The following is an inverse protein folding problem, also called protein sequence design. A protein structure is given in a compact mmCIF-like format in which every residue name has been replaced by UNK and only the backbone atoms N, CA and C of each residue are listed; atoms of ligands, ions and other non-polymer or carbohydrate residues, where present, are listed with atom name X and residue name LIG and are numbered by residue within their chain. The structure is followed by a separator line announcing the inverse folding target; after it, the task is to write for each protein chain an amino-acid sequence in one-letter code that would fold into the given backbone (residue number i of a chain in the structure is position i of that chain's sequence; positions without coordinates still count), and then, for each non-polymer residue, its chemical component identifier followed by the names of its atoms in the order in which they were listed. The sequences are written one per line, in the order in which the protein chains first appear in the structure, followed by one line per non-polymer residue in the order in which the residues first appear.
data_IF_617101044572
#
_entry.id   IF_617101044572
#
_cell.length_a   1.000
_cell.length_b   1.000
_cell.length_c   1.000
_cell.angle_alpha   90.00
_cell.angle_beta   90.00
_cell.angle_gamma   90.00
#
_symmetry.space_group_name_H-M   'P 1'
#
loop_
_entity.id
_entity.type
_entity.pdbx_description
1 polymer ?
#
# COMPACT_ATOMS: atom_id res chain seq x y z
N UNK A 1 8.97 -27.53 -7.86
CA UNK A 1 7.87 -26.60 -7.69
C UNK A 1 7.84 -25.50 -8.57
N UNK A 2 6.86 -25.62 -9.50
CA UNK A 2 7.03 -24.89 -10.73
C UNK A 2 6.34 -23.26 -10.65
N UNK A 3 6.80 -22.59 -11.10
CA UNK A 3 6.72 -20.50 -10.94
C UNK A 3 5.05 -20.75 -11.30
N UNK A 4 4.14 -20.64 -10.64
CA UNK A 4 2.57 -20.39 -11.11
C UNK A 4 2.27 -19.11 -11.17
N UNK A 5 2.37 -18.00 -12.56
CA UNK A 5 2.18 -16.94 -12.66
C UNK A 5 0.98 -16.54 -12.73
N UNK A 6 0.57 -15.19 -12.20
CA UNK A 6 -0.87 -14.74 -12.30
C UNK A 6 -1.32 -14.55 -13.97
N UNK A 7 -0.20 -14.18 -15.00
CA UNK A 7 -0.61 -14.77 -16.32
C UNK A 7 -1.03 -15.90 -16.55
N UNK A 8 -0.89 -17.09 -16.26
CA UNK A 8 -1.56 -18.42 -16.40
C UNK A 8 -2.36 -18.68 -16.33
N UNK A 9 -3.46 -17.88 -15.08
CA UNK A 9 -4.84 -17.92 -14.36
C UNK A 9 -5.34 -17.38 -15.38
N UNK A 10 -5.90 -18.25 -16.61
CA UNK A 10 -6.77 -18.05 -17.29
C UNK A 10 -8.01 -18.40 -17.24
N UNK A 11 -8.80 -17.20 -16.33
CA UNK A 11 -10.23 -17.91 -15.62
C UNK A 11 -11.20 -17.57 -16.96
N UNK A 12 -11.23 -18.83 -17.23
CA UNK A 12 -12.48 -19.07 -18.40
C UNK A 12 -14.13 -19.02 -17.49
N UNK A 13 -14.66 -18.40 -17.13
CA UNK A 13 -15.81 -17.99 -16.86
C UNK A 13 -16.72 -18.43 -18.40
N UNK A 14 -18.03 -19.82 -18.13
CA UNK A 14 -18.40 -20.28 -18.76
C UNK A 14 -19.72 -18.93 -19.11
N UNK A 15 -19.33 -17.93 -19.89
CA UNK A 15 -19.96 -16.97 -20.54
C UNK A 15 -19.76 -17.12 -21.80
N UNK A 16 -20.89 -17.30 -23.00
CA UNK A 16 -21.02 -17.17 -24.02
C UNK A 16 -20.11 -16.45 -24.96
N UNK A 17 -19.38 -16.84 -26.06
CA UNK A 17 -18.58 -16.52 -26.74
C UNK A 17 -18.84 -15.16 -27.40
N UNK A 18 -18.07 -14.10 -26.92
CA UNK A 18 -17.34 -13.04 -27.75
C UNK A 18 -16.11 -12.67 -27.57
N UNK A 19 -15.94 -12.57 -28.22
CA UNK A 19 -14.03 -12.38 -28.70
C UNK A 19 -13.90 -11.41 -27.88
N UNK A 20 -13.32 -11.44 -26.86
CA UNK A 20 -12.49 -10.38 -26.56
C UNK A 20 -11.36 -9.79 -27.35
N UNK A 21 -11.66 -9.04 -28.52
CA UNK A 21 -10.23 -8.51 -28.81
C UNK A 21 -8.82 -8.23 -27.99
N UNK A 22 -7.86 -9.06 -28.02
CA UNK A 22 -6.41 -9.25 -27.00
C UNK A 22 -5.78 -7.70 -27.83
N UNK A 23 -5.88 -7.14 -28.33
CA UNK A 23 -4.86 -6.17 -28.97
C UNK A 23 -5.36 -4.46 -28.17
N UNK A 24 -5.43 -4.35 -27.03
CA UNK A 24 -5.02 -3.28 -26.69
C UNK A 24 -3.91 -2.69 -27.19
N UNK A 25 -3.65 -1.72 -28.24
CA UNK A 25 -2.62 -0.67 -28.33
C UNK A 25 -2.22 -0.73 -26.71
N UNK A 26 -0.70 -0.66 -26.65
CA UNK A 26 -0.37 -0.35 -25.18
C UNK A 26 -0.24 1.57 -25.12
N UNK A 27 -1.46 1.49 -23.72
CA UNK A 27 -1.76 2.79 -23.99
C UNK A 27 -0.09 3.57 -23.48
N UNK A 28 0.28 4.52 -23.97
CA UNK A 28 1.38 5.09 -23.58
C UNK A 28 1.51 5.94 -22.14
N UNK A 29 0.15 6.46 -21.81
CA UNK A 29 0.17 6.14 -20.17
C UNK A 29 0.48 4.92 -19.33
N UNK A 30 0.40 3.69 -19.71
CA UNK A 30 0.62 2.64 -18.66
C UNK A 30 1.58 1.75 -18.86
N UNK A 31 2.63 1.99 -19.90
CA UNK A 31 3.93 1.69 -19.74
C UNK A 31 4.40 2.21 -18.74
N UNK A 32 5.60 0.99 -17.96
CA UNK A 32 6.15 1.58 -16.89
C UNK A 32 5.33 2.03 -16.19
N UNK A 33 4.08 2.01 -15.51
CA UNK A 33 3.30 2.74 -14.48
C UNK A 33 3.64 2.65 -13.17
N UNK A 34 3.70 3.51 -12.63
CA UNK A 34 3.82 3.84 -11.29
C UNK A 34 2.78 3.52 -10.66
N UNK A 35 2.58 2.49 -9.73
CA UNK A 35 1.50 2.84 -8.94
C UNK A 35 1.61 3.86 -7.39
N UNK A 36 0.53 4.75 -6.99
CA UNK A 36 1.12 5.44 -6.00
C UNK A 36 -0.38 5.16 -4.70
N UNK A 37 -0.32 5.08 -3.64
CA UNK A 37 -1.41 4.23 -2.88
C UNK A 37 -1.32 5.14 -1.70
N UNK A 38 -2.11 6.19 -1.05
CA UNK A 38 -2.12 6.77 0.02
C UNK A 38 -3.30 7.71 0.37
N UNK A 39 -3.08 8.97 1.27
CA UNK A 39 -3.89 9.46 1.46
C UNK A 39 -4.67 10.47 0.02
N UNK A 40 -6.02 10.66 0.76
CA UNK A 40 -6.92 11.93 -1.09
C UNK A 40 -6.00 12.95 -1.20
N UNK A 41 -5.15 13.91 -0.55
CA UNK A 41 -4.00 15.28 -1.43
C UNK A 41 -3.16 14.54 -2.13
N UNK A 42 -2.57 13.22 -2.02
CA UNK A 42 -1.76 12.90 -3.38
C UNK A 42 -1.96 13.26 -4.86
N UNK A 43 -3.22 13.38 -5.28
CA UNK A 43 -3.40 13.33 -6.84
C UNK A 43 -3.90 14.29 -7.18
N UNK A 44 -4.07 15.59 -5.81
CA UNK A 44 -3.84 16.86 -6.35
C UNK A 44 -2.49 18.00 -6.46
N UNK A 45 -1.49 17.34 -6.82
CA UNK A 45 -0.28 17.35 -6.58
C UNK A 45 0.39 17.77 -7.78
N UNK A 46 0.97 19.21 -7.97
CA UNK A 46 1.63 19.77 -8.74
C UNK A 46 2.39 19.41 -9.55
N UNK A 47 2.49 19.63 -10.87
CA UNK A 47 2.72 19.13 -12.43
C UNK A 47 2.89 17.86 -12.69
N UNK A 48 1.26 17.17 -12.13
CA UNK A 48 0.46 16.42 -12.47
C UNK A 48 -0.42 16.56 -14.30
N UNK A 49 0.36 16.14 -15.00
CA UNK A 49 -0.21 16.41 -16.25
C UNK A 49 -0.69 15.12 -16.82
N UNK A 50 -1.86 15.39 -18.00
CA UNK A 50 -2.74 14.54 -18.61
C UNK A 50 -3.51 13.78 -18.03
N UNK A 51 -4.30 14.14 -16.94
CA UNK A 51 -4.92 14.24 -15.65
C UNK A 51 -6.41 13.14 -16.23
N UNK A 52 -6.64 11.72 -16.07
CA UNK A 52 -7.81 11.29 -15.98
C UNK A 52 -8.06 10.28 -15.04
N UNK A 53 -9.60 10.08 -14.67
CA UNK A 53 -10.14 9.07 -14.08
C UNK A 53 -10.33 8.25 -14.47
N UNK A 54 -10.00 6.36 -14.31
CA UNK A 54 -9.98 5.13 -14.37
C UNK A 54 -10.91 4.45 -13.82
N UNK A 55 -11.98 4.33 -14.12
CA UNK A 55 -12.67 3.02 -13.53
C UNK A 55 -12.43 1.59 -13.40
N UNK A 56 -11.47 1.05 -12.46
CA UNK A 56 -10.95 -0.50 -12.95
C UNK A 56 -12.23 -1.29 -12.40
N UNK A 57 -12.56 -2.22 -12.72
CA UNK A 57 -13.85 -3.70 -12.57
C UNK A 57 -12.49 -4.49 -12.25
N UNK A 58 -12.80 -5.31 -11.02
CA UNK A 58 -12.06 -6.61 -10.53
C UNK A 58 -12.79 -7.68 -10.17
N UNK A 59 -12.38 -8.93 -10.15
CA UNK A 59 -13.08 -10.12 -9.54
C UNK A 59 -13.19 -9.91 -8.15
N UNK A 60 -12.68 -9.17 -7.23
CA UNK A 60 -12.78 -8.63 -5.86
C UNK A 60 -14.04 -7.87 -5.52
N UNK A 61 -14.70 -7.46 -6.81
CA UNK A 61 -15.59 -6.21 -6.40
C UNK A 61 -14.47 -4.78 -6.73
N UNK A 62 -15.28 -3.85 -5.97
CA UNK A 62 -14.80 -2.38 -6.48
C UNK A 62 -13.92 -2.24 -5.62
N UNK A 63 -12.40 -1.36 -6.19
CA UNK A 63 -11.64 -0.67 -5.30
C UNK A 63 -12.00 0.49 -4.31
N UNK A 64 -11.35 0.83 -3.45
CA UNK A 64 -11.68 2.03 -2.63
C UNK A 64 -12.43 3.38 -3.69
N UNK A 65 -11.87 3.70 -4.93
CA UNK A 65 -11.80 4.77 -5.32
C UNK A 65 -11.89 4.49 -6.80
N UNK A 66 -12.09 5.41 -7.92
CA UNK A 66 -11.20 5.29 -9.08
C UNK A 66 -9.87 5.91 -9.17
N UNK A 67 -8.91 5.36 -9.75
CA UNK A 67 -7.78 5.64 -9.94
C UNK A 67 -7.35 6.37 -10.76
N UNK A 68 -6.49 7.52 -10.34
CA UNK A 68 -6.31 8.88 -11.08
C UNK A 68 -4.94 8.63 -11.74
N UNK A 69 -4.92 8.80 -13.50
CA UNK A 69 -4.01 8.27 -14.28
C UNK A 69 -3.62 9.59 -14.41
N UNK A 70 -1.80 9.87 -14.42
CA UNK A 70 -1.46 10.90 -14.90
C UNK A 70 -0.53 11.08 -15.51
N UNK A 71 0.60 12.05 -15.94
CA UNK A 71 2.54 12.45 -15.86
C UNK A 71 2.53 12.72 -15.29
N UNK A 72 3.34 12.27 -14.40
CA UNK A 72 4.50 13.16 -13.28
C UNK A 72 6.24 13.55 -14.12
N UNK A 73 6.70 14.45 -14.01
CA UNK A 73 7.94 14.51 -14.85
C UNK A 73 7.72 13.56 -16.37
N UNK A 74 6.93 13.50 -17.07
CA UNK A 74 6.87 12.60 -18.22
C UNK A 74 6.90 11.16 -17.49
N UNK A 75 6.77 10.85 -16.12
CA UNK A 75 6.23 9.27 -16.07
C UNK A 75 4.51 8.66 -15.82
N UNK A 76 4.58 8.34 -16.34
CA UNK A 76 3.30 7.51 -16.38
C UNK A 76 2.69 7.10 -14.40
N UNK A 77 1.88 7.51 -14.10
CA UNK A 77 1.39 7.18 -12.70
C UNK A 77 0.19 7.03 -12.24
N UNK A 78 -0.60 6.23 -11.58
CA UNK A 78 -1.88 5.96 -10.91
C UNK A 78 -2.01 6.14 -9.34
N UNK A 79 -2.85 6.98 -9.58
CA UNK A 79 -3.04 7.09 -7.68
C UNK A 79 -4.39 6.44 -7.52
N UNK A 80 -4.08 5.99 -6.27
CA UNK A 80 -5.29 5.33 -5.37
C UNK A 80 -5.62 6.23 -4.15
N UNK A 81 -6.92 6.75 -3.94
CA UNK A 81 -7.16 6.99 -2.59
C UNK A 81 -7.33 5.90 -1.82
N UNK A 82 -6.58 5.24 -0.80
CA UNK A 82 -7.26 4.06 -0.05
C UNK A 82 -8.11 3.92 0.63
N UNK A 83 -8.38 5.52 1.05
CA UNK A 83 -10.02 5.42 2.48
C UNK A 83 -11.18 5.89 1.58
N UNK A 84 -10.99 6.10 -0.06
CA UNK A 84 -12.00 6.88 -1.05
C UNK A 84 -11.77 8.06 -0.30
N UNK A 85 -12.06 8.96 -1.64
CA UNK A 85 -11.89 10.49 -1.49
C UNK A 85 -13.34 10.59 -0.37
N UNK A 86 -12.53 11.74 0.75
CA UNK A 86 -13.25 12.19 1.55
C UNK A 86 -13.00 11.22 3.22
N UNK A 87 -12.24 10.49 3.44
CA UNK A 87 -11.88 9.36 4.35
C UNK A 87 -12.82 8.52 4.55
N UNK A 88 -13.65 7.84 3.81
CA UNK A 88 -15.08 7.25 4.29
C UNK A 88 -15.35 5.82 4.42
N UNK A 89 -13.99 4.81 3.96
CA UNK A 89 -13.77 3.73 4.44
C UNK A 89 -13.12 3.36 5.86
N UNK A 90 -13.30 2.96 6.37
CA UNK A 90 -12.63 2.01 7.60
C UNK A 90 -11.29 1.33 7.06
N UNK A 91 -10.35 1.25 8.04
CA UNK A 91 -8.96 0.18 7.44
C UNK A 91 -9.96 -1.24 7.06
N UNK A 92 -10.51 -1.56 7.70
CA UNK A 92 -11.06 -3.18 7.83
C UNK A 92 -12.21 -2.96 6.87
N UNK A 93 -12.66 -1.76 6.58
CA UNK A 93 -13.61 -2.01 4.90
C UNK A 93 -13.13 -2.16 3.92
N UNK A 94 -11.52 -1.47 3.69
CA UNK A 94 -10.75 -1.78 2.85
C UNK A 94 -10.60 -3.01 1.72
N UNK A 95 -11.23 -2.48 0.20
CA UNK A 95 -11.51 -3.89 -0.56
C UNK A 95 -9.70 -4.02 -1.07
N UNK A 96 -8.69 -4.35 -0.03
CA UNK A 96 -7.52 -4.38 -0.64
C UNK A 96 -7.36 -5.08 -1.81
N UNK A 97 -7.64 -6.39 -2.08
CA UNK A 97 -7.71 -7.36 -3.44
C UNK A 97 -8.16 -6.30 -4.67
N UNK A 98 -9.56 -5.65 -4.54
CA UNK A 98 -9.59 -4.85 -5.25
C UNK A 98 -8.70 -3.94 -5.61
N UNK A 99 -8.22 -3.25 -4.89
CA UNK A 99 -7.20 -2.02 -4.51
C UNK A 99 -5.58 -2.44 -5.89
N UNK A 100 -5.30 -3.32 -4.96
CA UNK A 100 -3.91 -3.61 -5.65
C UNK A 100 -4.13 -4.78 -6.96
N UNK A 101 -5.36 -5.70 -7.29
CA UNK A 101 -5.56 -5.85 -8.53
C UNK A 101 -5.79 -5.00 -9.35
N UNK A 102 -6.55 -3.90 -9.37
CA UNK A 102 -7.01 -2.75 -10.18
C UNK A 102 -5.40 -1.79 -10.15
N UNK A 103 -4.39 -2.09 -9.35
CA UNK A 103 -2.96 -1.52 -10.22
C UNK A 103 -2.45 -2.84 -11.39
N UNK A 104 -2.63 -4.25 -11.19
CA UNK A 104 -2.31 -5.41 -11.92
C UNK A 104 -3.15 -4.89 -13.15
N UNK A 105 -4.19 -4.83 -13.24
CA UNK A 105 -5.03 -4.83 -14.60
C UNK A 105 -4.38 -3.29 -15.31
N UNK A 106 -4.18 -2.37 -14.61
CA UNK A 106 -3.38 -0.95 -15.17
C UNK A 106 -1.99 -1.19 -15.72
N UNK A 107 -1.23 -2.22 -15.13
CA UNK A 107 0.01 -2.43 -15.90
C UNK A 107 1.03 -2.22 -14.89
N UNK A 108 0.88 -1.65 -13.57
CA UNK A 108 1.92 -1.07 -12.70
C UNK A 108 2.39 -2.28 -12.40
N UNK A 109 3.80 -1.89 -12.50
CA UNK A 109 5.12 -3.05 -11.63
C UNK A 109 5.83 -2.44 -10.60
N UNK A 110 5.41 -1.16 -10.29
CA UNK A 110 5.61 -0.90 -8.65
C UNK A 110 4.49 -0.03 -8.20
N UNK A 111 4.39 -0.13 -6.61
CA UNK A 111 3.68 0.75 -6.24
C UNK A 111 4.06 1.46 -4.92
N UNK A 112 4.04 2.84 -4.50
CA UNK A 112 4.63 3.48 -3.77
C UNK A 112 3.38 3.68 -2.70
N UNK A 113 3.52 3.47 -1.39
CA UNK A 113 2.68 3.46 -0.52
C UNK A 113 3.02 4.74 0.31
N UNK A 114 2.33 5.68 0.69
CA UNK A 114 2.35 6.22 2.11
C UNK A 114 1.09 6.68 2.79
N UNK A 115 1.72 6.45 3.88
CA UNK A 115 0.92 6.00 5.18
C UNK A 115 1.40 7.01 6.92
N UNK A 116 0.53 7.32 7.46
CA UNK A 116 0.47 8.06 8.68
C UNK A 116 0.91 6.73 9.53
N UNK A 117 1.79 7.51 10.63
CA UNK A 117 1.80 5.87 11.82
C UNK A 117 2.32 6.72 12.63
N UNK A 118 2.18 5.67 14.04
CA UNK A 118 2.53 6.14 15.09
C UNK A 118 4.22 5.54 15.24
N UNK A 119 5.07 6.27 15.59
CA UNK A 119 6.04 5.72 16.58
C UNK A 119 6.63 4.79 17.59
N UNK A 120 7.39 3.68 17.44
CA UNK A 120 7.40 3.31 18.73
C UNK A 120 9.08 3.21 19.06
N UNK A 121 9.50 4.14 18.52
CA UNK A 121 11.13 4.77 18.81
C UNK A 121 11.32 5.86 19.83
N UNK A 122 11.65 6.67 20.16
CA UNK A 122 12.48 7.36 20.85
C UNK A 122 13.03 8.28 19.25
N UNK A 123 14.34 7.72 19.10
CA UNK A 123 14.92 8.14 17.45
C UNK A 123 13.94 8.55 16.45
N UNK A 124 12.82 7.48 16.28
CA UNK A 124 12.29 7.62 14.97
C UNK A 124 11.07 9.07 15.57
N UNK A 125 11.10 10.17 15.08
CA UNK A 125 10.71 11.23 15.46
C UNK A 125 8.92 11.49 14.50
N UNK A 126 7.93 12.20 15.13
CA UNK A 126 6.93 13.19 14.61
C UNK A 126 8.04 13.72 13.23
N UNK A 127 7.37 13.77 12.16
CA UNK A 127 7.75 14.55 11.23
C UNK A 127 8.66 13.64 10.32
N UNK A 128 9.36 12.47 10.71
CA UNK A 128 10.22 11.55 10.26
C UNK A 128 10.00 10.61 9.58
N UNK A 129 10.63 9.82 8.10
CA UNK A 129 10.14 9.26 7.50
C UNK A 129 10.48 7.74 8.04
N UNK A 130 9.80 6.79 7.52
CA UNK A 130 10.33 5.27 8.14
C UNK A 130 10.06 4.27 6.49
N UNK A 131 10.96 3.59 6.00
CA UNK A 131 10.52 3.18 4.99
C UNK A 131 11.25 1.75 5.24
N UNK A 132 10.03 0.93 6.08
CA UNK A 132 10.00 -0.20 6.70
C UNK A 132 10.40 -1.55 6.09
N UNK A 133 11.21 -2.10 6.22
CA UNK A 133 11.39 -3.69 5.52
C UNK A 133 11.06 -4.77 5.78
N UNK A 134 10.18 -4.42 6.82
CA UNK A 134 9.52 -5.90 7.70
C UNK A 134 7.99 -5.50 8.49
N UNK A 135 7.00 -6.51 8.55
CA UNK A 135 5.86 -6.30 8.98
C UNK A 135 5.32 -7.57 10.21
N UNK A 136 5.01 -7.02 10.87
CA UNK A 136 4.30 -8.28 11.85
C UNK A 136 2.21 -7.26 11.89
N UNK A 137 1.88 -8.95 11.74
CA UNK A 137 0.37 -8.98 11.35
C UNK A 137 -0.26 -9.12 12.59
N UNK A 138 -1.06 -7.91 13.28
CA UNK A 138 -1.93 -7.81 14.42
C UNK A 138 -3.62 -7.86 13.76
N UNK A 139 -3.75 -7.99 12.08
CA UNK A 139 -5.19 -7.97 11.75
C UNK A 139 -5.67 -9.26 11.75
N UNK A 140 -6.76 -9.38 11.96
CA UNK A 140 -7.73 -10.73 12.37
C UNK A 140 -9.16 -10.57 11.04
N UNK A 141 -9.30 -10.18 10.68
CA UNK A 141 -10.48 -10.13 9.91
C UNK A 141 -10.26 -9.33 8.25
N UNK A 142 -9.39 -9.48 7.40
CA UNK A 142 -8.95 -8.65 6.48
C UNK A 142 -8.84 -10.20 5.45
N UNK A 143 -9.11 -10.00 4.27
CA UNK A 143 -8.87 -10.74 3.23
C UNK A 143 -7.08 -9.97 2.65
N UNK A 144 -6.32 -11.12 2.75
CA UNK A 144 -4.80 -10.91 2.50
C UNK A 144 -4.32 -11.77 1.53
N UNK A 145 -5.36 -12.64 0.66
CA UNK A 145 -4.74 -13.12 -0.86
C UNK A 145 -5.55 -13.47 -1.58
N UNK A 146 -5.16 -13.38 -2.88
CA UNK A 146 -6.22 -13.53 -4.28
C UNK A 146 -6.67 -14.88 -4.53
N UNK A 147 -5.52 -15.90 -3.81
CA UNK A 147 -5.91 -17.33 -3.90
C UNK A 147 -7.09 -17.83 -3.01
N UNK A 148 -8.02 -18.86 -3.12
CA UNK A 148 -8.73 -19.70 -2.81
C UNK A 148 -9.59 -20.69 -3.41
N UNK A 149 -10.87 -20.85 -2.97
CA UNK A 149 -12.08 -21.56 -4.01
C UNK A 149 -11.19 -23.11 -4.95
N UNK A 150 -9.85 -23.38 -3.98
CA UNK A 150 -9.32 -24.81 -4.72
C UNK A 150 -8.35 -24.54 -5.75
N UNK A 151 -7.19 -23.17 -5.34
CA UNK A 151 -6.60 -22.83 -5.93
C UNK A 151 -5.51 -22.31 -4.18
N UNK A 152 -4.65 -22.69 -4.39
CA UNK A 152 -3.65 -22.17 -3.08
C UNK A 152 -2.25 -22.09 -4.30
N UNK A 153 -1.95 -20.66 -3.53
CA UNK A 153 -0.63 -20.36 -3.78
C UNK A 153 0.51 -20.09 -2.49
N UNK A 154 1.46 -20.50 -2.04
CA UNK A 154 2.31 -20.06 -1.02
C UNK A 154 3.62 -19.40 -2.25
N UNK A 155 3.38 -17.92 -1.25
CA UNK A 155 4.35 -17.00 -1.74
C UNK A 155 5.85 -17.05 -0.85
N UNK A 156 6.68 -16.28 -0.71
CA UNK A 156 7.62 -16.03 0.06
C UNK A 156 7.29 -14.57 0.18
N UNK A 157 7.32 -14.50 2.05
CA UNK A 157 7.17 -13.07 2.72
C UNK A 157 8.40 -13.29 3.55
N UNK A 158 9.50 -13.81 3.72
CA UNK A 158 10.89 -13.45 4.45
C UNK A 158 10.98 -11.81 3.86
N UNK A 159 10.97 -11.33 2.56
CA UNK A 159 11.57 -9.89 2.90
C UNK A 159 10.45 -9.41 2.03
N UNK A 160 9.16 -8.41 2.73
CA UNK A 160 7.78 -8.01 2.02
C UNK A 160 7.90 -7.03 0.99
N UNK A 161 8.52 -6.39 1.60
CA UNK A 161 9.57 -4.95 0.78
C UNK A 161 10.08 -5.02 -0.67
N UNK A 162 10.29 -4.48 -1.31
CA UNK A 162 11.16 -4.23 -2.40
C UNK A 162 12.67 -3.60 -1.99
N UNK A 163 13.57 -3.87 -2.08
CA UNK A 163 14.70 -3.47 -1.35
C UNK A 163 15.11 -2.19 -2.11
N UNK A 164 14.82 -2.28 -3.84
CA UNK A 164 15.23 -1.96 -4.54
C UNK A 164 14.16 -0.18 -4.58
N UNK A 165 13.35 -0.91 -4.43
CA UNK A 165 12.45 0.52 -4.39
C UNK A 165 12.70 1.63 -2.91
N UNK A 166 12.68 0.59 -2.04
CA UNK A 166 13.11 1.08 -0.54
C UNK A 166 14.36 1.79 -0.69
N UNK A 167 14.88 1.29 -1.43
CA UNK A 167 16.30 2.50 -1.31
C UNK A 167 16.65 3.68 -2.05
N UNK A 168 15.49 3.45 -3.66
CA UNK A 168 15.03 5.02 -3.88
C UNK A 168 14.47 5.84 -3.05
N UNK A 169 13.22 5.57 -2.25
CA UNK A 169 12.32 6.24 -1.53
C UNK A 169 13.31 7.13 -0.25
N UNK A 170 14.25 6.12 0.38
CA UNK A 170 15.02 6.30 0.98
C UNK A 170 15.85 7.64 0.85
N UNK A 171 16.49 7.65 -0.47
CA UNK A 171 17.78 8.37 -1.01
C UNK A 171 17.26 9.50 -1.55
N UNK A 172 15.80 9.44 -2.37
CA UNK A 172 15.09 10.81 -2.82
C UNK A 172 14.67 11.06 -0.81
N UNK A 173 13.80 10.79 -0.42
CA UNK A 173 13.66 11.55 0.83
C UNK A 173 14.95 12.52 1.94
N UNK A 174 16.29 12.02 1.65
CA UNK A 174 17.25 12.91 1.86
C UNK A 174 17.28 13.64 0.92
N UNK A 175 17.53 13.66 -0.32
CA UNK A 175 17.68 14.18 -1.13
C UNK A 175 16.75 15.70 -1.10
N UNK A 176 15.84 15.65 -1.13
CA UNK A 176 15.28 16.56 -0.17
C UNK A 176 15.50 17.37 1.04
N UNK A 177 16.03 16.91 2.01
CA UNK A 177 16.41 17.24 3.25
C UNK A 177 15.25 16.97 4.63
N UNK A 178 14.93 15.76 3.81
CA UNK A 178 13.58 14.81 5.54
C UNK A 178 14.43 14.32 6.10
N UNK A 179 14.16 13.64 7.30
CA UNK A 179 14.60 12.83 7.53
C UNK A 179 14.42 11.49 8.05
N UNK A 180 15.14 10.51 7.33
CA UNK A 180 14.44 9.14 6.73
C UNK A 180 15.31 8.00 7.64
N UNK A 181 14.91 7.35 8.27
CA UNK A 181 15.40 6.28 8.66
C UNK A 181 14.49 4.69 7.89
N UNK A 182 15.80 3.61 7.88
CA UNK A 182 15.55 2.86 6.68
C UNK A 182 15.66 1.61 7.67
N UNK A 183 14.71 0.41 6.81
CA UNK A 183 14.93 -0.53 7.65
C UNK A 183 13.33 -0.39 8.79
N UNK A 184 13.60 -2.06 9.63
CA UNK A 184 12.38 -1.56 10.63
C UNK A 184 11.41 -2.21 10.58
N UNK A 185 10.68 -2.34 11.61
CA UNK A 185 9.43 -3.43 11.71
C UNK A 185 7.87 -2.66 11.58
N UNK A 186 7.36 -2.55 11.05
CA UNK A 186 5.73 -2.00 10.87
C UNK A 186 4.62 -2.80 11.16
N UNK A 187 4.15 -2.74 12.10
CA UNK A 187 3.22 -3.36 13.23
C UNK A 187 2.15 -3.31 12.52
N UNK A 188 1.12 -3.91 12.08
CA UNK A 188 -0.16 -3.31 11.15
C UNK A 188 -1.42 -4.32 12.17
N UNK A 189 -2.02 -3.24 12.89
CA UNK A 189 -3.25 -3.62 13.47
C UNK A 189 -4.22 -3.17 12.75
N UNK A 190 -5.81 -4.07 13.77
CA UNK A 190 -7.14 -3.69 12.81
C UNK A 190 -7.76 -2.40 12.67
N UNK A 191 -7.47 -2.06 13.65
CA UNK A 191 -8.68 -0.41 14.11
C UNK A 191 -9.75 -0.48 13.85
N UNK A 192 -10.75 0.84 13.51
CA UNK A 192 -10.22 1.68 13.43
C UNK A 192 -9.60 2.29 14.67
N UNK A 193 -9.84 1.75 16.01
CA UNK A 193 -9.39 1.91 17.29
C UNK A 193 -7.76 2.38 17.59
N UNK A 194 -7.10 3.47 17.87
CA UNK A 194 -6.04 3.66 18.07
C UNK A 194 -5.73 2.00 19.19
N UNK A 195 -4.30 2.09 19.64
CA UNK A 195 -3.64 1.26 20.59
C UNK A 195 -3.98 1.72 22.16
N UNK A 196 -4.76 0.73 22.97
CA UNK A 196 -4.49 0.82 24.41
C UNK A 196 -2.97 1.17 24.82
N UNK A 197 -3.10 1.93 26.21
CA UNK A 197 -1.48 2.21 26.70
C UNK A 197 -0.56 0.40 26.89
N UNK A 198 -1.49 -0.49 27.05
CA UNK A 198 -1.44 -1.47 27.98
C UNK A 198 -0.61 -2.29 26.00
N UNK A 199 -1.38 -2.16 24.85
CA UNK A 199 -1.16 -2.63 23.64
C UNK A 199 0.29 -2.08 23.74
N UNK A 200 0.53 -0.84 23.19
CA UNK A 200 1.67 0.20 23.03
C UNK A 200 2.99 -0.05 23.81
N UNK A 201 2.57 -0.63 25.12
CA UNK A 201 3.71 -0.83 25.93
C UNK A 201 4.22 -2.35 24.96
N UNK A 202 3.18 -3.24 24.86
CA UNK A 202 3.63 -4.70 24.59
C UNK A 202 3.90 -5.05 22.83
N UNK A 203 3.53 -3.95 21.95
CA UNK A 203 4.42 -4.09 20.86
C UNK A 203 5.57 -3.08 20.90
N UNK A 204 5.72 -2.06 21.31
CA UNK A 204 7.38 -2.09 21.47
C UNK A 204 8.17 -2.67 22.13
N UNK A 205 7.57 -3.48 23.24
CA UNK A 205 8.15 -4.47 23.97
C UNK A 205 9.25 -5.32 22.95
N UNK A 206 8.20 -5.46 21.65
CA UNK A 206 8.68 -6.70 20.90
C UNK A 206 9.61 -6.01 20.05
N UNK A 207 10.07 -5.34 19.87
CA UNK A 207 11.10 -4.59 19.35
C UNK A 207 10.34 -3.61 18.14
N UNK A 208 9.08 -3.68 17.18
CA UNK A 208 8.71 -2.81 16.48
C UNK A 208 8.88 -1.62 16.68
N UNK A 209 9.35 -0.98 15.13
CA UNK A 209 9.48 0.71 15.19
C UNK A 209 8.21 1.32 15.28
N UNK A 210 7.52 1.52 13.95
CA UNK A 210 5.84 2.29 13.90
C UNK A 210 5.02 1.18 13.98
N UNK A 211 3.72 1.98 13.88
CA UNK A 211 2.52 1.12 14.11
C UNK A 211 1.10 2.24 12.99
N UNK A 212 0.59 1.12 12.11
CA UNK A 212 -0.72 1.52 11.59
C UNK A 212 -0.95 0.72 11.14
N UNK A 213 -2.41 0.93 10.19
CA UNK A 213 -3.58 0.11 10.18
C UNK A 213 -3.45 -0.36 8.37
N UNK A 214 -2.65 -0.23 7.39
CA UNK A 214 -3.17 -0.90 6.44
C UNK A 214 -2.57 -1.40 5.73
N UNK A 215 -0.57 -1.27 5.45
CA UNK A 215 -0.24 -1.32 4.68
C UNK A 215 0.58 -2.84 4.44
N UNK A 216 -0.36 -3.80 5.68
CA UNK A 216 0.93 -5.57 5.84
C UNK A 216 -0.30 -5.92 4.61
N UNK A 217 -1.79 -5.61 4.05
CA UNK A 217 -2.87 -6.52 3.17
C UNK A 217 -2.06 -5.64 1.80
N UNK A 218 -1.32 -4.67 1.45
CA UNK A 218 -0.76 -4.19 0.37
C UNK A 218 0.27 -4.86 -0.04
N UNK A 219 1.27 -5.02 1.01
CA UNK A 219 2.50 -5.86 0.86
C UNK A 219 2.15 -7.50 0.67
N UNK A 220 1.87 -7.70 0.89
CA UNK A 220 1.06 -9.06 0.89
C UNK A 220 0.36 -9.70 -0.62
N UNK A 221 -0.81 -8.63 -1.31
CA UNK A 221 -1.47 -8.51 -2.10
C UNK A 221 -0.07 -8.50 -3.66
N UNK A 222 0.41 -7.62 -3.21
CA UNK A 222 1.41 -7.00 -3.56
C UNK A 222 2.38 -7.68 -4.19
N UNK A 223 2.81 -8.66 -3.70
CA UNK A 223 3.15 -9.86 -3.65
C UNK A 223 3.04 -10.60 -4.27
N UNK A 224 1.30 -11.37 -3.92
CA UNK A 224 1.24 -12.26 -4.89
C UNK A 224 0.89 -11.63 -6.53
N UNK A 225 0.67 -10.20 -6.75
CA UNK A 225 0.35 -10.11 -7.76
C UNK A 225 1.76 -9.71 -8.65
N UNK A 226 2.67 -9.94 -7.85
CA UNK A 226 4.12 -9.93 -8.71
C UNK A 226 4.90 -8.52 -9.00
N UNK A 227 3.91 -7.64 -7.79
CA UNK A 227 4.52 -6.10 -7.94
C UNK A 227 5.26 -5.19 -7.46
N UNK A 228 6.89 -5.02 -7.31
CA UNK A 228 7.53 -3.97 -6.36
C UNK A 228 6.75 -3.02 -5.50
N UNK A 229 6.40 -3.28 -4.24
CA UNK A 229 5.94 -2.49 -3.05
C UNK A 229 7.26 -1.93 -2.18
N UNK A 230 6.91 -0.77 -1.78
CA UNK A 230 7.21 -0.19 -0.44
C UNK A 230 6.50 0.68 0.21
N UNK A 231 6.82 1.42 0.89
CA UNK A 231 5.83 2.19 1.84
C UNK A 231 6.54 3.32 2.29
N UNK A 232 6.17 4.19 2.23
CA UNK A 232 6.89 5.24 3.16
C UNK A 232 6.70 5.75 4.49
N UNK A 233 6.32 5.39 5.65
CA UNK A 233 5.61 5.44 6.83
C UNK A 233 5.89 7.05 7.45
N UNK A 234 4.97 7.58 7.45
CA UNK A 234 5.21 8.80 7.96
C UNK A 234 4.50 8.92 9.00
N UNK A 235 5.56 9.15 9.86
CA UNK A 235 5.27 9.15 11.57
C UNK A 235 4.47 11.17 11.94
N UNK A 236 3.49 10.79 12.77
CA UNK A 236 2.78 11.75 12.93
C UNK A 236 3.22 11.87 14.55
N UNK A 237 3.27 10.81 15.16
CA UNK A 237 3.04 10.90 16.75
C UNK A 237 3.47 9.94 17.03
N UNK A 238 3.68 9.58 18.85
CA UNK A 238 4.47 8.49 19.32
C UNK A 238 3.65 7.43 19.97
N UNK A 239 2.21 7.62 19.02
CA UNK A 239 0.98 6.29 19.81
C UNK A 239 0.88 7.22 21.21
N UNK A 240 0.65 6.00 22.22
CA UNK A 240 0.68 6.38 23.10
C UNK A 240 1.08 6.03 24.32
N UNK A 241 2.49 5.47 23.89
CA UNK A 241 3.37 5.10 25.19
C UNK A 241 4.15 5.99 25.59
N UNK A 242 4.68 7.13 24.97
CA UNK A 242 5.19 8.39 25.51
C UNK A 242 4.34 9.23 25.97
N UNK A 243 5.25 9.82 27.17
CA UNK A 243 4.58 10.56 28.35
C UNK A 243 4.53 11.56 28.55
N UNK A 244 5.42 12.60 27.47
CA UNK A 244 5.76 14.03 27.09
C UNK A 244 4.56 14.65 26.25
N UNK A 245 4.47 13.67 25.33
CA UNK A 245 3.98 14.07 24.18
C UNK A 245 2.31 13.86 24.47
N UNK A 246 1.64 14.60 23.25
CA UNK A 246 -0.04 14.31 23.43
C UNK A 246 -0.49 12.92 22.88
N UNK A 247 -1.19 12.35 22.95
CA UNK A 247 -2.32 10.94 22.76
C UNK A 247 -2.29 11.10 21.14
N UNK A 248 -1.78 10.42 20.49
CA UNK A 248 -2.30 9.87 19.05
C UNK A 248 -3.99 10.53 18.84
N UNK A 249 -4.44 11.35 18.20
CA UNK A 249 -5.95 11.82 17.85
C UNK A 249 -6.15 11.54 15.93
N UNK A 250 -7.27 11.85 15.83
CA UNK A 250 -7.55 12.14 14.63
C UNK A 250 -7.12 13.50 13.45
N UNK A 251 -7.02 14.34 14.65
CA UNK A 251 -6.09 15.66 13.59
C UNK A 251 -4.96 15.52 13.76
N UNK A 252 -4.14 14.76 14.32
CA UNK A 252 -2.59 14.57 14.35
C UNK A 252 -2.15 13.83 12.78
N UNK A 253 -3.38 13.03 12.41
CA UNK A 253 -2.97 11.86 11.60
C UNK A 253 -3.73 12.54 9.95
#
# INVERSE_FOLDING_TARGET
IGRLRLSDLTFRPQIGKRRVATHREEDPLTAGLIGIIGGSGLYEMEGLEDVREEVVRTPFGEPSDRYVLGRLQGRPVAFLARHGRGHRLMPSELNFRANIFGFKVLGAEWILSASAVGSMREEIKPLDILIPDQFFDRTTQRASTFFGDGLIAHVSMADPTCPILGEILYRAGREIGATVHRGGTYICIEGPQFSTRAESRIYRSWGVDVIGMTNLQEAKLAREAEICYATMALVTDYDVWHTTEEDVNVEAV
#
